data_IF_119452648985
#
_entry.id   IF_119452648985
#
_cell.length_a   1.000
_cell.length_b   1.000
_cell.length_c   1.000
_cell.angle_alpha   90.00
_cell.angle_beta   90.00
_cell.angle_gamma   90.00
#
_symmetry.space_group_name_H-M   'P 1'
#
loop_
_entity.id
_entity.type
_entity.pdbx_description
1 polymer ?
#
# COMPACT_ATOMS: atom_id res chain seq x y z
N UNK A 1 -13.57 7.96 -17.94
CA UNK A 1 -12.53 7.82 -17.23
C UNK A 1 -13.18 7.14 -16.32
N UNK A 2 -12.50 5.62 -16.57
CA UNK A 2 -12.58 4.33 -15.50
C UNK A 2 -12.02 5.27 -13.97
N UNK A 3 -12.88 5.59 -12.71
CA UNK A 3 -11.94 5.66 -11.62
C UNK A 3 -11.49 4.20 -10.87
N UNK A 4 -10.28 4.26 -10.78
CA UNK A 4 -9.90 2.84 -10.02
C UNK A 4 -9.91 3.44 -8.33
N UNK A 5 -9.93 2.44 -7.75
CA UNK A 5 -10.11 2.69 -6.58
C UNK A 5 -9.08 1.92 -5.32
N UNK A 6 -7.71 2.45 -4.99
CA UNK A 6 -7.01 1.77 -4.33
C UNK A 6 -7.06 1.92 -2.70
N UNK A 7 -6.68 0.70 -2.29
CA UNK A 7 -7.04 0.39 -0.97
C UNK A 7 -5.86 -0.58 -0.03
N UNK A 8 -5.40 -0.21 1.00
CA UNK A 8 -4.68 -1.39 1.49
C UNK A 8 -5.44 -2.26 2.16
N UNK A 9 -5.56 -3.50 2.05
CA UNK A 9 -5.70 -4.62 2.51
C UNK A 9 -5.10 -5.71 3.51
N UNK A 10 -3.85 -5.60 3.63
CA UNK A 10 -3.34 -5.99 4.60
C UNK A 10 -1.50 -5.59 4.66
N UNK A 11 -0.88 -5.97 5.65
CA UNK A 11 0.52 -5.53 5.60
C UNK A 11 0.77 -4.41 6.20
N UNK A 12 -0.73 -3.53 6.78
CA UNK A 12 -0.19 -2.49 7.44
C UNK A 12 -0.75 -2.00 9.11
N UNK A 13 -0.10 -3.48 9.50
CA UNK A 13 -0.39 -4.01 10.95
C UNK A 13 -0.48 -2.66 12.02
N UNK A 14 0.52 -2.01 11.67
CA UNK A 14 0.51 -0.65 12.44
C UNK A 14 0.24 0.81 12.17
N UNK A 15 -0.20 0.75 10.91
CA UNK A 15 -1.16 1.80 10.40
C UNK A 15 0.06 2.84 9.96
N UNK A 16 1.10 2.22 9.69
CA UNK A 16 2.74 3.19 9.13
C UNK A 16 2.30 3.57 7.65
N UNK A 17 1.35 3.10 7.24
CA UNK A 17 1.64 3.38 5.52
C UNK A 17 0.13 3.51 5.55
N UNK A 18 0.16 4.61 4.01
CA UNK A 18 -1.51 5.11 4.01
C UNK A 18 -1.29 5.20 2.37
N UNK A 19 -2.07 5.00 1.36
CA UNK A 19 -2.94 4.90 0.51
C UNK A 19 -3.88 5.89 -0.21
N UNK A 20 -3.54 6.51 -1.22
CA UNK A 20 -4.00 7.56 -1.89
C UNK A 20 -5.30 6.68 -2.76
N UNK A 21 -6.79 7.16 -2.83
CA UNK A 21 -7.59 5.92 -3.08
C UNK A 21 -7.38 5.97 -4.43
N UNK A 22 -7.18 7.16 -5.52
CA UNK A 22 -7.14 7.48 -6.56
C UNK A 22 -6.12 7.47 -7.32
N UNK A 23 -4.99 8.05 -6.83
CA UNK A 23 -3.82 7.68 -7.59
C UNK A 23 -2.85 6.38 -7.35
N UNK A 24 -3.08 5.91 -5.98
CA UNK A 24 -2.64 4.88 -5.69
C UNK A 24 -1.39 5.35 -5.17
N UNK A 25 -0.90 6.06 -4.48
CA UNK A 25 0.25 6.83 -3.90
C UNK A 25 0.59 5.80 -2.68
N UNK A 26 1.51 5.38 -1.95
CA UNK A 26 1.41 5.21 -0.85
C UNK A 26 2.57 5.99 -0.04
N UNK A 27 2.14 6.60 1.43
CA UNK A 27 2.27 6.92 1.71
C UNK A 27 2.91 6.93 3.11
N UNK A 28 4.51 7.34 3.94
CA UNK A 28 4.90 6.93 5.17
C UNK A 28 4.20 7.61 6.00
N UNK A 29 2.96 7.53 7.27
CA UNK A 29 2.29 8.40 7.88
C UNK A 29 2.81 8.15 9.07
N UNK A 30 3.67 7.20 9.52
CA UNK A 30 4.63 6.88 10.69
C UNK A 30 5.53 6.86 11.08
N UNK A 31 6.56 6.66 11.87
CA UNK A 31 8.40 6.56 11.52
C UNK A 31 8.30 4.82 11.63
N UNK A 32 9.07 5.04 10.42
CA UNK A 32 9.64 3.48 9.90
C UNK A 32 11.01 2.92 10.74
N UNK A 33 10.76 2.08 12.29
CA UNK A 33 12.17 1.78 12.77
C UNK A 33 12.83 0.41 11.86
N UNK A 34 13.99 0.51 11.58
CA UNK A 34 14.58 -0.58 11.03
C UNK A 34 14.60 -1.69 12.14
N UNK A 35 14.90 -1.20 13.24
CA UNK A 35 15.31 -2.34 14.41
C UNK A 35 14.45 -3.10 15.04
N UNK A 36 13.12 -2.50 14.57
CA UNK A 36 11.50 -3.10 14.63
C UNK A 36 11.30 -4.39 13.60
N UNK A 37 11.59 -3.27 12.28
CA UNK A 37 10.88 -4.14 10.88
C UNK A 37 11.26 -3.74 9.73
N UNK A 38 12.05 -4.35 9.07
CA UNK A 38 13.21 -3.95 8.20
C UNK A 38 12.13 -4.41 6.54
N UNK A 39 11.33 -5.03 6.78
CA UNK A 39 10.01 -5.53 5.56
C UNK A 39 9.29 -5.35 5.99
N UNK A 40 7.92 -4.70 5.19
CA UNK A 40 6.65 -4.29 5.13
C UNK A 40 6.34 -5.30 3.99
N UNK A 41 5.61 -6.11 3.62
CA UNK A 41 4.76 -6.51 2.49
C UNK A 41 3.25 -6.40 2.70
N UNK A 42 2.84 -4.66 2.17
CA UNK A 42 1.76 -4.40 1.92
C UNK A 42 0.72 -5.45 1.03
N UNK A 43 -0.98 -6.01 0.83
CA UNK A 43 -1.04 -5.94 -0.10
C UNK A 43 -1.92 -4.68 0.04
N UNK A 44 -2.35 -5.04 -2.01
CA UNK A 44 -3.09 -3.36 -2.42
C UNK A 44 -4.33 -4.30 -3.45
N UNK A 45 -5.50 -3.60 -2.62
CA UNK A 45 -6.45 -3.68 -3.88
C UNK A 45 -6.97 -2.75 -4.73
N UNK A 46 -6.87 -3.23 -6.19
CA UNK A 46 -7.35 -2.37 -7.02
C UNK A 46 -8.73 -2.34 -7.73
N UNK A 47 -9.70 -1.31 -7.71
CA UNK A 47 -11.28 -1.83 -7.81
C UNK A 47 -11.97 -0.97 -9.17
N UNK A 48 -11.89 -1.10 -9.88
CA UNK A 48 -12.62 0.08 -10.79
C UNK A 48 -13.95 0.17 -10.09
N UNK A 49 -14.80 1.35 -10.82
CA UNK A 49 -15.94 1.92 -10.62
C UNK A 49 -17.07 1.19 -11.56
N UNK A 50 -16.64 0.21 -12.57
CA UNK A 50 -17.51 -0.67 -13.33
C UNK A 50 -18.73 -1.35 -12.76
N UNK A 51 -19.81 -1.65 -13.35
CA UNK A 51 -20.96 -2.35 -12.68
C UNK A 51 -21.02 -3.71 -14.42
N UNK A 52 -20.52 -5.02 -14.32
CA UNK A 52 -19.48 -5.64 -13.37
C UNK A 52 -18.29 -4.57 -13.21
N UNK A 53 -17.60 -4.67 -11.94
CA UNK A 53 -16.38 -3.86 -11.76
C UNK A 53 -15.19 -5.16 -12.64
N UNK A 54 -14.66 -4.64 -13.74
CA UNK A 54 -13.81 -5.26 -14.78
C UNK A 54 -12.48 -5.66 -14.21
N UNK A 55 -11.75 -4.90 -13.08
CA UNK A 55 -10.75 -5.10 -12.52
C UNK A 55 -11.02 -5.08 -11.16
N UNK A 56 -11.00 -6.30 -10.57
CA UNK A 56 -10.90 -6.43 -8.76
C UNK A 56 -9.18 -7.37 -8.87
N UNK A 57 -8.26 -6.48 -9.11
CA UNK A 57 -6.67 -7.27 -8.90
C UNK A 57 -6.68 -6.79 -7.49
N UNK A 58 -5.56 -7.64 -6.86
CA UNK A 58 -4.78 -7.40 -6.00
C UNK A 58 -3.27 -7.47 -6.06
N UNK A 59 -2.44 -7.24 -5.78
CA UNK A 59 -1.14 -6.86 -5.77
C UNK A 59 -0.32 -6.69 -4.26
N UNK A 60 0.58 -7.56 -4.39
CA UNK A 60 1.47 -7.07 -3.42
C UNK A 60 2.76 -6.30 -3.62
N UNK A 61 3.01 -5.21 -2.77
CA UNK A 61 4.23 -4.38 -2.54
C UNK A 61 4.74 -4.87 -1.24
N UNK A 62 6.85 -5.27 -1.06
CA UNK A 62 6.93 -5.04 -0.50
C UNK A 62 8.19 -3.69 -0.35
N UNK A 63 8.06 -3.33 0.92
CA UNK A 63 9.05 -2.13 1.06
C UNK A 63 10.20 -2.69 2.19
N UNK A 64 11.27 -2.56 1.54
CA UNK A 64 12.79 -2.65 2.61
C UNK A 64 12.94 -1.05 3.13
N UNK A 65 13.15 -1.22 4.38
CA UNK A 65 13.87 -0.27 5.37
C UNK A 65 15.25 -0.42 5.27
N UNK A 66 16.23 0.90 4.45
CA UNK A 66 17.19 0.79 4.48
C UNK A 66 17.95 1.45 5.54
N UNK A 67 18.64 1.14 6.10
CA UNK A 67 19.50 2.17 7.07
C UNK A 67 20.60 2.83 6.62
N UNK A 68 20.30 4.09 6.91
CA UNK A 68 20.77 5.03 6.44
C UNK A 68 22.47 5.46 6.89
N UNK A 69 22.39 4.63 8.37
CA UNK A 69 24.07 4.56 8.70
C UNK A 69 24.92 3.17 8.22
N UNK A 70 25.64 3.72 7.36
CA UNK A 70 26.97 3.08 6.65
C UNK A 70 27.84 4.11 6.82
#
# INVERSE_FOLDING_TARGET
>A
NALVHYNIISGNSRGQFSIDSVTGEIQVVAPLDFEVEREYALRIRAQDAGRPPLSNNTGMVSIQVMDIND
#
